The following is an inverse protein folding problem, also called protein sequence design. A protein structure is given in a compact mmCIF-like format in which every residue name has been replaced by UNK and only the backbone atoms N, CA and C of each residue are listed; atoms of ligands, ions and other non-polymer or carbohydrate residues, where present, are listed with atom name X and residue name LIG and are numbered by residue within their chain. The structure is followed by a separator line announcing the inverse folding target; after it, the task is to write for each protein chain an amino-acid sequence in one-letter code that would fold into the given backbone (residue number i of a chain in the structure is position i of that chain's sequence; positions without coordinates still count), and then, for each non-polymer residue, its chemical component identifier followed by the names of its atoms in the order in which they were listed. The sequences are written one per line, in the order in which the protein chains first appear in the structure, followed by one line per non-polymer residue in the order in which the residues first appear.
data_IF_196116358897
#
_entry.id   IF_196116358897
#
_cell.length_a   1.000
_cell.length_b   1.000
_cell.length_c   1.000
_cell.angle_alpha   90.00
_cell.angle_beta   90.00
_cell.angle_gamma   90.00
#
_symmetry.space_group_name_H-M   'P 1'
#
loop_
_entity.id
_entity.type
_entity.pdbx_description
1 polymer ?
#
# COMPACT_ATOMS: atom_id res chain seq x y z
N UNK A 1 12.59 2.28 15.74
CA UNK A 1 11.83 1.94 14.75
C UNK A 1 12.44 0.87 13.64
N UNK A 2 11.66 0.15 12.85
CA UNK A 2 12.39 -0.46 11.61
C UNK A 2 12.69 0.72 10.69
N UNK A 3 13.92 1.01 9.90
CA UNK A 3 14.15 1.65 8.91
C UNK A 3 12.62 1.34 7.49
N UNK A 4 12.54 2.12 6.86
CA UNK A 4 11.53 1.44 5.85
C UNK A 4 12.79 0.78 4.59
N UNK A 5 11.59 -0.67 4.56
CA UNK A 5 12.17 -1.31 3.47
C UNK A 5 12.09 -0.97 2.25
N UNK A 6 12.94 -0.73 1.42
CA UNK A 6 13.29 -0.17 0.08
C UNK A 6 13.99 -1.60 -0.82
N UNK A 7 13.45 -1.63 -2.27
CA UNK A 7 13.69 -2.76 -2.71
C UNK A 7 13.84 -2.09 -4.57
N UNK A 8 15.02 -2.38 -4.88
CA UNK A 8 15.42 -2.06 -6.31
C UNK A 8 14.76 -2.95 -7.14
N UNK A 9 13.83 -2.61 -8.12
CA UNK A 9 12.70 -2.76 -8.79
C UNK A 9 12.68 -2.62 -10.65
N UNK A 10 13.09 -3.75 -11.19
CA UNK A 10 13.06 -3.85 -12.77
C UNK A 10 11.30 -3.81 -13.28
N UNK A 11 10.62 -2.31 -13.35
CA UNK A 11 9.43 -2.52 -13.72
C UNK A 11 8.77 -2.37 -14.99
N UNK A 12 7.95 -3.60 -15.61
CA UNK A 12 7.66 -3.20 -17.18
C UNK A 12 6.80 -1.77 -16.73
N UNK A 13 6.70 -1.67 -17.76
CA UNK A 13 6.24 -0.26 -18.20
C UNK A 13 5.62 -0.20 -19.37
N UNK A 14 4.62 -1.39 -19.91
CA UNK A 14 4.09 -2.03 -20.79
C UNK A 14 4.45 -1.88 -22.04
N UNK A 15 4.28 -1.18 -23.42
CA UNK A 15 4.99 -0.98 -25.11
C UNK A 15 6.18 -0.27 -24.57
N UNK A 16 6.45 0.19 -23.69
CA UNK A 16 8.27 0.97 -23.05
C UNK A 16 8.97 0.45 -23.20
N UNK A 17 8.92 -0.72 -22.64
CA UNK A 17 10.12 -1.85 -21.93
C UNK A 17 10.05 -2.03 -20.52
N UNK A 18 11.30 -1.85 -19.76
CA UNK A 18 11.49 -1.88 -18.38
C UNK A 18 11.89 -0.75 -18.09
N UNK A 19 11.89 -0.53 -16.51
CA UNK A 19 12.24 1.06 -15.92
C UNK A 19 12.68 -0.01 -14.39
N UNK A 20 13.80 0.38 -14.14
CA UNK A 20 14.74 0.46 -12.93
C UNK A 20 13.91 1.34 -12.04
N UNK A 21 13.29 0.75 -10.54
CA UNK A 21 12.69 2.25 -9.52
C UNK A 21 12.85 1.13 -8.26
N UNK A 22 13.57 2.70 -7.46
CA UNK A 22 13.61 1.68 -6.17
C UNK A 22 12.45 2.18 -5.12
N UNK A 23 11.42 1.55 -4.99
CA UNK A 23 10.15 1.28 -4.62
C UNK A 23 10.04 0.71 -2.99
N UNK A 24 9.58 1.13 -2.30
CA UNK A 24 8.60 0.89 -1.21
C UNK A 24 7.14 0.58 -1.21
N UNK A 25 7.07 -0.89 -0.04
CA UNK A 25 5.69 -1.19 -0.24
C UNK A 25 4.99 -0.71 0.57
N UNK A 26 3.52 0.25 0.45
CA UNK A 26 2.35 0.90 1.02
C UNK A 26 1.56 0.52 1.23
N UNK A 27 0.81 0.47 2.05
CA UNK A 27 -0.81 0.08 1.69
C UNK A 27 -1.95 1.72 2.36
N UNK A 28 -2.82 1.91 2.02
CA UNK A 28 -4.11 2.55 2.46
C UNK A 28 -5.29 1.72 2.72
N UNK A 29 -5.65 0.52 3.52
CA UNK A 29 -6.65 -0.19 4.12
C UNK A 29 -6.13 -2.00 3.24
N UNK A 30 -6.87 -2.86 3.79
CA UNK A 30 -6.40 -4.20 3.93
C UNK A 30 -6.24 -4.58 2.15
N UNK A 31 -7.33 -3.59 1.13
CA UNK A 31 -7.27 -4.28 -0.01
C UNK A 31 -6.71 -3.34 -1.10
N UNK A 32 -5.91 -2.42 -0.34
CA UNK A 32 -4.99 -1.27 -1.24
C UNK A 32 -3.87 -1.40 -0.73
N UNK A 33 -2.62 -2.33 -1.67
CA UNK A 33 -1.69 -2.22 -1.48
C UNK A 33 -1.00 -1.68 -2.81
N UNK A 34 0.06 -0.92 -2.39
CA UNK A 34 0.73 -0.14 -3.35
C UNK A 34 2.61 -0.22 -3.60
N UNK A 35 2.89 -0.11 -4.62
CA UNK A 35 4.78 -0.05 -4.42
C UNK A 35 4.92 1.32 -5.21
N UNK A 36 5.46 2.35 -4.10
CA UNK A 36 5.63 3.49 -3.96
C UNK A 36 6.85 3.86 -4.23
N UNK A 37 7.54 5.07 -5.14
CA UNK A 37 8.72 4.93 -5.88
C UNK A 37 9.16 6.05 -4.70
N UNK A 38 10.32 6.08 -4.42
CA UNK A 38 10.94 6.54 -3.05
C UNK A 38 11.85 7.44 -3.34
N UNK A 39 12.82 7.68 -4.84
CA UNK A 39 13.74 8.48 -5.03
C UNK A 39 12.23 9.58 -5.17
N UNK A 40 12.85 11.06 -4.33
CA UNK A 40 12.32 12.10 -4.67
C UNK A 40 11.93 12.30 -6.03
N UNK A 41 10.91 13.31 -6.37
CA UNK A 41 10.29 13.87 -7.46
C UNK A 41 11.52 15.30 -8.13
N UNK A 42 12.15 15.16 -9.19
CA UNK A 42 13.48 15.68 -9.75
C UNK A 42 13.24 17.47 -9.59
N UNK A 43 11.71 17.61 -10.05
CA UNK A 43 11.51 18.94 -10.10
C UNK A 43 9.85 18.93 -9.53
N UNK A 44 9.38 20.24 -9.63
CA UNK A 44 8.12 20.49 -9.62
C UNK A 44 7.18 19.77 -10.41
N UNK A 45 7.50 19.14 -11.37
CA UNK A 45 6.82 18.94 -12.50
C UNK A 45 6.50 17.08 -12.24
N UNK A 46 7.96 16.98 -11.27
CA UNK A 46 7.67 15.46 -11.58
C UNK A 46 6.61 14.77 -9.66
N UNK A 47 6.13 14.28 -10.49
CA UNK A 47 4.90 13.64 -9.11
C UNK A 47 5.72 12.08 -8.69
N UNK A 48 5.49 11.76 -7.38
CA UNK A 48 5.97 10.37 -6.67
C UNK A 48 5.39 9.69 -7.69
N UNK A 49 5.53 8.58 -7.81
CA UNK A 49 4.93 7.43 -8.67
C UNK A 49 4.70 6.38 -8.07
N UNK A 50 3.41 5.51 -8.24
CA UNK A 50 3.13 4.17 -7.17
C UNK A 50 2.49 3.51 -8.58
N UNK A 51 2.43 1.84 -8.09
CA UNK A 51 1.52 1.02 -8.88
C UNK A 51 1.10 0.32 -8.02
N UNK A 52 -0.52 0.11 -8.25
CA UNK A 52 -1.30 -0.25 -7.29
C UNK A 52 -1.37 -1.81 -7.86
N UNK A 53 -1.04 -2.57 -6.78
CA UNK A 53 -0.55 -3.97 -6.73
C UNK A 53 -2.04 -5.11 -6.18
N UNK A 54 -3.22 -4.68 -6.09
CA UNK A 54 -3.92 -5.14 -5.14
C UNK A 54 -4.95 -5.14 -6.16
N UNK A 55 -5.86 -6.71 -6.59
CA UNK A 55 -7.48 -6.76 -7.07
C UNK A 55 -8.29 -6.55 -6.41
N UNK A 56 -9.21 -5.88 -7.04
CA UNK A 56 -10.95 -6.08 -5.95
C UNK A 56 -11.46 -7.65 -6.14
N UNK A 57 -10.92 -8.22 -4.98
CA UNK A 57 -11.65 -9.40 -4.90
C UNK A 57 -13.20 -8.89 -4.44
N UNK A 58 -13.82 -9.43 -4.52
CA UNK A 58 -15.60 -9.43 -4.20
C UNK A 58 -15.42 -9.06 -2.80
N UNK A 59 -16.78 -8.37 -2.54
CA UNK A 59 -16.91 -8.67 -0.97
C UNK A 59 -16.74 -9.21 -0.26
N UNK A 60 -17.03 -10.96 -0.42
CA UNK A 60 -17.05 -12.29 0.02
C UNK A 60 -15.49 -12.85 0.01
N UNK A 61 -14.81 -11.91 -0.72
CA UNK A 61 -13.34 -12.73 -0.92
C UNK A 61 -12.02 -11.87 -0.13
N UNK A 62 -12.21 -11.06 0.59
CA UNK A 62 -11.20 -10.71 1.71
C UNK A 62 -10.48 -11.74 2.23
N UNK A 63 -9.65 -11.81 2.06
CA UNK A 63 -8.87 -13.18 2.38
C UNK A 63 -8.13 -12.66 3.82
N UNK A 64 -8.82 -13.91 4.66
CA UNK A 64 -7.81 -13.62 5.96
C UNK A 64 -6.13 -13.59 6.31
N UNK A 65 -5.80 -12.93 7.22
CA UNK A 65 -4.19 -13.05 7.22
C UNK A 65 -3.99 -14.63 7.50
N UNK A 66 -2.62 -14.76 6.54
CA UNK A 66 -2.38 -16.19 7.05
C UNK A 66 -2.14 -16.51 8.38
N UNK A 67 -1.20 -17.78 8.41
CA UNK A 67 -1.12 -18.45 9.30
C UNK A 67 -0.20 -17.75 10.67
N UNK A 68 0.85 -16.75 9.92
CA UNK A 68 1.65 -16.18 10.97
C UNK A 68 1.61 -14.52 11.04
N UNK A 69 -0.21 -14.44 10.90
CA UNK A 69 -1.08 -13.20 10.80
C UNK A 69 -1.00 -11.83 9.79
N UNK A 70 0.31 -12.42 8.59
CA UNK A 70 0.38 -11.53 7.40
C UNK A 70 -0.44 -11.36 6.70
N UNK A 71 -0.99 -10.29 6.62
CA UNK A 71 -1.99 -9.84 5.09
C UNK A 71 -1.34 -10.35 3.92
N UNK A 72 -2.86 -11.23 3.95
CA UNK A 72 -3.18 -11.58 2.25
C UNK A 72 -4.13 -10.72 1.38
N UNK A 73 -3.58 -10.88 -0.29
CA UNK A 73 -4.52 -9.61 -1.30
C UNK A 73 -4.41 -10.71 -2.45
N UNK A 74 -5.40 -10.67 -3.05
CA UNK A 74 -5.25 -10.79 -4.52
C UNK A 74 -4.01 -10.06 -4.91
N UNK A 75 -3.38 -10.67 -6.09
CA UNK A 75 -2.16 -9.84 -6.85
C UNK A 75 -2.71 -9.27 -8.11
N UNK A 76 -2.74 -8.43 -8.56
CA UNK A 76 -2.76 -7.78 -9.33
C UNK A 76 -1.34 -8.42 -10.68
N UNK A 77 -1.25 -8.70 -11.28
CA UNK A 77 -0.52 -9.45 -12.06
C UNK A 77 -0.82 -9.52 -13.48
N UNK A 78 -1.32 -8.61 -14.44
CA UNK A 78 -1.65 -8.62 -15.60
C UNK A 78 -1.82 -7.23 -16.13
N UNK A 79 -2.00 -7.21 -17.20
CA UNK A 79 -2.13 -5.49 -17.98
C UNK A 79 -0.43 -5.19 -17.82
N UNK A 80 -0.40 -3.39 -17.25
CA UNK A 80 0.82 -2.98 -16.92
C UNK A 80 1.77 -3.79 -15.86
N UNK A 81 0.92 -4.48 -14.78
CA UNK A 81 1.73 -5.69 -13.54
C UNK A 81 1.60 -6.55 -14.25
N UNK A 82 1.80 -7.26 -15.23
CA UNK A 82 2.32 -8.57 -16.07
C UNK A 82 3.89 -9.01 -15.68
N UNK A 83 3.68 -10.04 -14.99
CA UNK A 83 5.53 -10.33 -14.60
C UNK A 83 5.75 -10.18 -13.03
N UNK A 84 4.80 -8.94 -12.13
CA UNK A 84 4.90 -8.57 -10.66
C UNK A 84 5.05 -10.00 -10.07
N UNK A 85 4.02 -10.90 -10.21
CA UNK A 85 3.98 -12.07 -9.01
C UNK A 85 5.77 -12.54 -9.08
N UNK A 86 6.50 -13.14 -10.34
CA UNK A 86 7.63 -13.36 -9.94
C UNK A 86 8.63 -12.49 -9.54
N UNK A 87 8.58 -11.15 -10.07
CA UNK A 87 9.41 -10.05 -10.03
C UNK A 87 9.21 -9.66 -8.24
N UNK A 88 7.83 -10.05 -7.70
CA UNK A 88 7.89 -9.19 -6.31
C UNK A 88 8.33 -10.48 -5.14
N UNK A 89 7.82 -11.34 -5.71
CA UNK A 89 8.35 -12.79 -5.01
C UNK A 89 9.60 -13.19 -4.71
N UNK A 90 10.77 -12.62 -5.82
CA UNK A 90 12.04 -12.68 -5.67
C UNK A 90 12.95 -11.65 -5.12
N UNK A 91 12.52 -10.41 -5.30
CA UNK A 91 12.72 -9.22 -4.59
C UNK A 91 12.34 -9.69 -2.80
N UNK A 92 11.14 -10.79 -2.74
CA UNK A 92 11.09 -11.06 -1.37
C UNK A 92 9.91 -9.68 -0.34
N UNK A 93 9.00 -9.48 -1.43
CA UNK A 93 8.16 -8.72 -1.17
C UNK A 93 7.47 -9.23 -0.64
N UNK A 94 6.25 -10.26 -1.29
CA UNK A 94 5.60 -11.39 -1.17
C UNK A 94 5.83 -12.58 -1.26
N UNK A 95 4.81 -13.63 -0.71
CA UNK A 95 4.98 -15.15 -0.92
C UNK A 95 3.47 -15.87 -1.78
N UNK A 96 3.69 -16.51 -2.65
CA UNK A 96 2.58 -17.10 -3.19
C UNK A 96 2.04 -17.65 -2.69
N UNK A 97 1.03 -18.18 -2.51
CA UNK A 97 -0.06 -18.78 -1.12
C UNK A 97 -0.12 -20.00 -2.36
N UNK A 98 0.09 -20.49 -3.21
CA UNK A 98 -0.51 -21.84 -3.92
C UNK A 98 -2.33 -22.09 -4.04
N UNK A 99 -3.00 -20.36 -4.10
CA UNK A 99 -4.43 -20.45 -4.60
C UNK A 99 -4.26 -19.19 -5.33
N UNK A 100 -5.60 -19.20 -6.02
CA UNK A 100 -6.11 -18.26 -7.38
C UNK A 100 -7.41 -18.38 -6.27
N UNK A 101 -8.17 -17.11 -7.06
CA UNK A 101 -9.41 -16.48 -7.26
C UNK A 101 -10.09 -16.46 -8.53
N UNK A 102 -11.33 -16.78 -8.79
CA UNK A 102 -11.58 -16.11 -10.18
C UNK A 102 -12.08 -14.58 -10.26
N UNK A 103 -12.11 -13.66 -10.78
CA UNK A 103 -12.53 -12.46 -11.10
C UNK A 103 -12.55 -11.99 -12.08
N UNK A 104 -13.93 -11.75 -12.73
CA UNK A 104 -14.49 -12.38 -14.33
C UNK A 104 -13.87 -13.38 -14.75
N UNK A 105 -13.32 -13.19 -16.09
CA UNK A 105 -11.98 -13.81 -16.94
C UNK A 105 -10.85 -14.09 -16.66
N UNK A 106 -10.30 -13.50 -15.45
CA UNK A 106 -9.04 -13.64 -14.74
C UNK A 106 -8.83 -14.67 -13.68
N UNK A 107 -7.93 -15.37 -13.30
CA UNK A 107 -7.50 -15.77 -12.35
C UNK A 107 -6.27 -14.72 -11.76
N UNK A 108 -7.03 -14.73 -10.79
CA UNK A 108 -5.71 -13.49 -9.55
C UNK A 108 -5.05 -14.75 -8.45
N UNK A 109 -3.90 -14.23 -8.50
CA UNK A 109 -3.04 -15.27 -7.44
C UNK A 109 -3.20 -14.51 -5.84
N UNK A 110 -2.88 -15.32 -5.31
CA UNK A 110 -2.98 -14.67 -3.73
C UNK A 110 -1.78 -14.85 -3.12
N UNK A 111 -1.50 -14.15 -2.62
CA UNK A 111 -0.35 -13.55 -1.62
C UNK A 111 0.06 -13.26 -0.46
N UNK A 112 0.63 -13.57 -0.02
CA UNK A 112 1.03 -13.31 1.72
C UNK A 112 2.05 -11.49 1.60
N UNK A 113 2.07 -11.01 2.04
CA UNK A 113 3.12 -9.85 2.06
C UNK A 113 3.65 -10.05 3.15
N UNK A 114 5.07 -10.43 3.02
CA UNK A 114 6.41 -10.74 3.14
C UNK A 114 7.56 -9.76 4.01
N UNK A 115 6.63 -8.68 3.47
CA UNK A 115 7.27 -6.93 4.42
C UNK A 115 7.01 -7.05 5.96
N UNK A 116 7.44 -7.10 6.81
CA UNK A 116 7.23 -6.76 8.14
C UNK A 116 6.55 -5.51 8.13
N UNK A 117 5.02 -5.16 8.74
CA UNK A 117 4.57 -3.96 8.96
C UNK A 117 5.70 -2.65 9.62
N UNK A 118 6.31 -3.04 10.05
CA UNK A 118 7.20 -1.95 11.14
C UNK A 118 7.72 -1.32 9.62
N UNK A 119 8.26 -2.34 8.22
CA UNK A 119 8.70 -1.44 7.79
C UNK A 119 8.27 -1.37 6.92
N UNK A 120 7.23 -1.31 6.73
CA UNK A 120 6.51 -0.46 5.76
C UNK A 120 6.46 0.91 5.16
N UNK A 121 6.23 1.57 4.38
CA UNK A 121 6.16 3.17 4.14
C UNK A 121 4.59 3.66 4.52
N UNK A 122 4.67 4.45 5.25
CA UNK A 122 3.13 4.84 5.71
C UNK A 122 3.00 6.28 5.66
N UNK A 123 1.35 6.35 5.65
CA UNK A 123 0.79 7.31 5.18
C UNK A 123 0.59 8.53 6.63
N UNK A 124 0.93 9.67 6.72
CA UNK A 124 0.08 10.67 7.63
C UNK A 124 -1.42 10.97 7.80
N UNK A 125 -2.04 9.95 8.48
CA UNK A 125 -4.11 10.50 9.01
C UNK A 125 -4.30 11.66 8.49
N UNK A 126 -3.51 12.55 8.94
CA UNK A 126 -4.10 14.21 8.63
C UNK A 126 -3.71 14.97 7.91
N UNK A 127 -2.62 14.67 7.45
CA UNK A 127 -2.19 15.69 6.09
C UNK A 127 -2.12 14.62 4.96
N UNK A 128 -1.85 13.35 5.06
CA UNK A 128 -2.11 12.51 3.67
C UNK A 128 -0.20 12.70 3.13
N UNK A 129 0.85 12.88 4.07
CA UNK A 129 1.88 12.85 3.70
C UNK A 129 2.51 11.60 3.66
N UNK A 130 3.28 10.64 2.77
CA UNK A 130 3.86 9.79 2.91
C UNK A 130 5.48 10.14 3.55
N UNK A 131 5.90 8.70 4.41
CA UNK A 131 7.08 8.91 4.86
C UNK A 131 8.35 8.96 3.55
N UNK A 132 9.76 9.38 3.94
CA UNK A 132 10.71 9.24 3.34
C UNK A 132 11.50 8.37 4.26
N UNK A 133 12.49 7.58 2.94
CA UNK A 133 13.69 7.13 3.87
C UNK A 133 14.63 7.59 4.57
N UNK A 134 14.79 8.40 4.29
CA UNK A 134 15.76 9.48 5.13
C UNK A 134 15.30 10.40 6.03
N UNK A 135 14.10 10.69 5.91
CA UNK A 135 13.60 11.17 7.42
C UNK A 135 12.60 10.20 8.75
N UNK A 136 12.78 11.20 9.52
CA UNK A 136 12.06 10.37 10.73
C UNK A 136 11.18 9.62 10.64
N UNK A 137 10.94 8.64 10.96
CA UNK A 137 9.45 7.61 11.14
C UNK A 137 8.07 8.50 11.90
N UNK A 138 7.03 8.45 10.96
CA UNK A 138 5.84 8.48 11.51
C UNK A 138 5.41 8.27 13.05
N UNK A 139 4.84 9.19 13.78
CA UNK A 139 4.16 8.97 15.44
C UNK A 139 3.14 8.02 14.89
N UNK A 140 2.62 7.02 16.12
CA UNK A 140 1.84 6.25 15.62
C UNK A 140 0.79 6.87 16.81
N UNK A 141 -0.20 6.91 16.56
CA UNK A 141 -1.03 7.31 17.45
C UNK A 141 -0.99 6.20 18.96
N UNK A 142 -0.74 6.95 20.30
CA UNK A 142 -0.18 5.93 21.24
C UNK A 142 -1.64 5.48 21.98
N UNK A 143 -2.90 5.61 21.43
CA UNK A 143 -4.25 4.73 21.97
C UNK A 143 -4.41 3.37 21.03
N UNK A 144 -4.73 3.77 19.76
CA UNK A 144 -5.10 2.62 18.96
C UNK A 144 -4.21 2.30 18.34
N UNK A 145 -2.86 2.54 17.86
CA UNK A 145 -1.83 2.42 17.26
C UNK A 145 -2.24 2.27 15.76
N UNK A 146 -3.43 2.88 15.17
CA UNK A 146 -3.76 1.93 13.96
C UNK A 146 -3.61 3.68 12.60
N UNK A 147 -3.42 4.68 13.17
CA UNK A 147 -2.74 6.32 12.10
C UNK A 147 -1.61 6.01 12.43
N UNK A 148 -0.50 6.80 11.59
CA UNK A 148 0.38 7.41 11.48
C UNK A 148 0.33 8.97 11.26
N UNK A 149 1.46 9.58 12.08
CA UNK A 149 1.27 11.05 11.90
C UNK A 149 3.01 11.54 11.27
N UNK A 150 2.99 12.65 10.85
CA UNK A 150 4.15 13.42 10.37
C UNK A 150 4.01 14.18 11.47
N UNK A 151 3.60 14.53 12.76
CA UNK A 151 3.46 15.98 13.51
C UNK A 151 2.55 15.64 14.56
N UNK A 152 2.54 16.02 15.87
CA UNK A 152 1.58 16.52 16.66
C UNK A 152 0.80 17.59 16.07
N UNK A 153 0.60 17.90 15.48
CA UNK A 153 0.10 18.93 14.90
C UNK A 153 -1.33 18.12 13.79
N UNK A 154 -0.62 17.19 12.70
CA UNK A 154 -1.64 16.80 12.13
C UNK A 154 -2.34 15.65 12.51
N UNK A 155 -1.75 15.17 13.61
CA UNK A 155 -2.30 14.58 14.74
C UNK A 155 -3.52 15.14 15.32
N UNK A 156 -3.49 16.63 15.89
CA UNK A 156 -4.34 17.20 16.59
C UNK A 156 -5.60 17.59 15.91
N UNK A 157 -5.23 17.52 14.44
CA UNK A 157 -6.21 18.54 13.39
C UNK A 157 -7.05 17.14 13.25
N UNK A 158 -6.30 16.15 12.77
CA UNK A 158 -7.44 14.54 12.49
C UNK A 158 -8.11 14.19 13.66
N UNK A 159 -7.89 14.95 14.63
CA UNK A 159 -8.39 14.06 16.04
C UNK A 159 -10.03 14.29 16.05
N UNK A 160 -10.67 15.57 15.35
CA UNK A 160 -11.88 15.70 15.20
C UNK A 160 -12.36 14.63 14.49
N UNK A 161 -12.04 13.82 13.60
CA UNK A 161 -12.20 12.63 12.44
C UNK A 161 -11.72 11.41 13.11
N UNK A 162 -10.82 10.89 13.81
CA UNK A 162 -10.01 9.94 14.39
C UNK A 162 -10.99 9.60 15.95
N UNK A 163 -11.13 10.68 16.90
CA UNK A 163 -11.69 10.15 18.09
C UNK A 163 -12.64 9.46 17.87
N UNK A 164 -13.98 9.60 17.46
CA UNK A 164 -14.74 8.24 17.09
C UNK A 164 -14.18 6.90 17.01
N UNK A 165 -13.40 6.99 16.11
CA UNK A 165 -12.87 5.78 15.74
C UNK A 165 -11.95 5.20 16.36
N UNK A 166 -10.90 5.97 16.86
CA UNK A 166 -10.33 6.01 18.09
C UNK A 166 -10.09 5.09 19.58
N UNK A 167 -10.28 3.98 18.93
CA UNK A 167 -10.56 2.56 20.02
C UNK A 167 -9.37 1.40 20.47
N UNK A 168 -9.57 1.35 22.19
CA UNK A 168 -7.83 0.99 22.39
C UNK A 168 -8.67 -0.66 22.64
N UNK A 169 -7.01 -1.18 21.80
CA UNK A 169 -7.48 -2.07 21.96
C UNK A 169 -7.79 -2.88 21.03
N UNK A 170 -8.70 -2.25 19.67
CA UNK A 170 -9.00 -3.02 18.68
C UNK A 170 -7.77 -3.23 17.55
N UNK A 171 -8.16 -4.48 17.17
CA UNK A 171 -6.79 -4.81 16.00
C UNK A 171 -7.12 -3.70 14.92
N UNK A 172 -5.83 -3.74 13.87
CA UNK A 172 -6.37 -2.88 12.49
C UNK A 172 -7.30 -3.69 11.95
N UNK A 173 -7.17 -5.23 11.94
CA UNK A 173 -8.30 -6.15 11.39
C UNK A 173 -9.73 -5.63 11.84
N UNK A 174 -9.95 -5.36 13.27
CA UNK A 174 -11.25 -4.89 13.33
C UNK A 174 -11.65 -3.32 13.05
N UNK A 175 -10.70 -3.16 13.22
CA UNK A 175 -10.96 -1.37 12.35
C UNK A 175 -10.99 -1.33 11.05
N UNK A 176 -10.78 -2.12 10.50
CA UNK A 176 -10.54 -2.20 8.80
C UNK A 176 -11.55 -3.17 8.43
N UNK A 177 -12.55 -4.13 9.45
CA UNK A 177 -13.53 -4.34 8.70
C UNK A 177 -15.00 -3.60 9.12
N UNK A 178 -15.30 -2.35 9.58
CA UNK A 178 -15.59 -1.44 9.92
C UNK A 178 -15.59 -0.46 8.55
N UNK A 179 -14.34 -0.43 7.75
CA UNK A 179 -14.18 0.55 6.80
C UNK A 179 -14.28 0.28 5.49
N UNK A 180 -14.56 -0.90 5.41
CA UNK A 180 -14.36 -2.20 4.01
C UNK A 180 -15.31 -1.72 3.00
N UNK A 181 -16.41 -0.36 2.96
CA UNK A 181 -17.16 -0.86 1.59
C UNK A 181 -17.00 0.29 0.75
N UNK A 182 -16.03 0.83 0.12
CA UNK A 182 -15.37 1.98 -0.83
C UNK A 182 -13.76 2.33 -1.06
N UNK A 183 -12.75 1.19 -0.60
CA UNK A 183 -11.72 1.81 0.06
C UNK A 183 -10.73 1.90 -1.34
N UNK A 184 -10.95 1.15 -2.38
CA UNK A 184 -9.97 1.13 -3.32
C UNK A 184 -10.14 2.47 -4.39
N UNK A 185 -11.42 2.90 -4.68
CA UNK A 185 -11.67 3.79 -5.70
C UNK A 185 -11.22 5.61 -4.84
N UNK A 186 -11.91 5.55 -3.62
CA UNK A 186 -10.84 6.01 -2.67
C UNK A 186 -9.48 6.53 -2.29
N UNK A 187 -8.65 5.24 -2.27
CA UNK A 187 -7.50 5.05 -2.05
C UNK A 187 -6.67 5.44 -3.52
N UNK A 188 -7.00 5.04 -4.67
CA UNK A 188 -6.59 5.49 -6.05
C UNK A 188 -7.42 7.36 -6.41
N UNK A 189 -8.10 7.55 -5.86
CA UNK A 189 -8.53 9.09 -6.12
C UNK A 189 -7.62 9.97 -4.66
N UNK A 190 -7.64 9.22 -3.72
CA UNK A 190 -6.46 10.26 -2.89
C UNK A 190 -5.28 10.08 -3.34
N UNK A 191 -4.20 9.27 -3.60
CA UNK A 191 -3.36 8.87 -4.43
C UNK A 191 -3.13 9.89 -5.71
N UNK A 192 -4.05 9.97 -6.61
CA UNK A 192 -4.18 11.04 -7.73
C UNK A 192 -4.35 12.52 -7.10
N UNK A 193 -5.01 12.73 -6.05
CA UNK A 193 -5.82 14.12 -5.11
C UNK A 193 -4.84 14.66 -4.84
N UNK A 194 -3.37 13.47 -3.99
CA UNK A 194 -2.29 14.04 -3.16
C UNK A 194 -0.76 14.27 -4.28
N UNK A 195 -1.68 14.08 -5.71
CA UNK A 195 -0.52 14.11 -6.99
C UNK A 195 0.23 13.33 -7.73
N UNK A 196 0.28 11.84 -7.04
CA UNK A 196 0.65 10.96 -7.63
C UNK A 196 0.45 10.33 -8.93
N UNK A 197 1.33 9.75 -9.52
CA UNK A 197 0.96 9.22 -10.60
C UNK A 197 1.53 7.47 -10.90
N UNK A 198 0.50 7.01 -11.77
CA UNK A 198 0.80 5.43 -11.76
C UNK A 198 2.01 5.58 -12.92
N UNK A 199 2.94 4.33 -12.02
CA UNK A 199 4.15 4.22 -13.04
C UNK A 199 3.57 3.13 -14.43
N UNK A 200 3.83 4.00 -15.63
CA UNK A 200 3.66 3.69 -16.78
C UNK A 200 2.23 4.42 -17.20
N UNK A 201 1.73 5.48 -16.84
CA UNK A 201 1.28 6.36 -16.74
C UNK A 201 1.88 7.22 -18.06
N UNK A 202 1.73 7.77 -19.10
CA UNK A 202 2.09 8.47 -19.97
C UNK A 202 1.45 10.24 -19.62
N UNK A 203 1.77 10.79 -19.45
CA UNK A 203 1.76 12.51 -19.39
C UNK A 203 2.96 12.76 -18.35
#
# INVERSE_FOLDING_TARGET
MAPIRTFDLVLPQGEQGTRALTCALGTLGPNAWFLIRISPPLDQDDAREYSSIAALAVADENPAPSANGNPIFALKNYSENKGYLELLESAGLIRHTGRTIPQGFVQLEMVEVAVPKEELIKICGGCGAWEEVEQPRFSRCKRCKSKNYCSQNCQKDDWKDHKGLCKEGMTEAEVSAAQQARERIVAQSALKDMGFRTIGSNR
#
